data_IF_812446234004
#
_entry.id   IF_812446234004
#
_cell.length_a   1.000
_cell.length_b   1.000
_cell.length_c   1.000
_cell.angle_alpha   90.00
_cell.angle_beta   90.00
_cell.angle_gamma   90.00
#
_symmetry.space_group_name_H-M   'P 1'
#
loop_
_entity.id
_entity.type
_entity.pdbx_description
1 polymer ?
#
# COMPACT_ATOMS: atom_id res chain seq x y z
N UNK A 1 1.78 -16.12 1.82
CA UNK A 1 3.17 -15.34 2.84
C UNK A 1 2.32 -15.36 4.15
N UNK A 2 3.59 -15.70 4.78
CA UNK A 2 3.47 -15.66 6.37
C UNK A 2 3.61 -14.21 7.02
N UNK A 3 2.62 -13.94 7.87
CA UNK A 3 2.57 -12.92 8.37
C UNK A 3 3.83 -12.67 9.52
N UNK A 4 4.69 -11.48 9.10
CA UNK A 4 6.25 -11.39 9.78
C UNK A 4 5.53 -10.59 11.26
N UNK A 5 6.02 -10.85 12.46
CA UNK A 5 5.00 -10.16 13.72
C UNK A 5 5.68 -8.26 13.71
N UNK A 6 5.34 -7.70 14.32
CA UNK A 6 5.20 -6.37 14.24
C UNK A 6 4.48 -5.46 14.96
N UNK A 7 4.38 -4.29 15.17
CA UNK A 7 3.94 -3.17 15.84
C UNK A 7 2.00 -3.88 15.99
N UNK A 8 1.64 -3.34 14.71
CA UNK A 8 0.43 -3.36 14.35
C UNK A 8 -0.12 -5.43 13.75
N UNK A 9 0.90 -6.08 13.34
CA UNK A 9 0.91 -7.43 13.13
C UNK A 9 0.81 -8.12 13.96
N UNK A 10 1.49 -8.06 15.11
CA UNK A 10 1.44 -9.13 16.49
C UNK A 10 0.17 -9.80 16.89
N UNK A 11 -0.48 -8.22 16.93
CA UNK A 11 -2.12 -8.48 17.52
C UNK A 11 -2.90 -9.17 16.54
N UNK A 12 -2.68 -10.35 15.08
CA UNK A 12 -3.23 -11.07 14.26
C UNK A 12 -3.64 -12.18 14.73
N UNK A 13 -2.46 -12.39 14.93
CA UNK A 13 -1.85 -13.75 15.84
C UNK A 13 -1.73 -13.92 17.61
N UNK A 14 -2.23 -12.60 17.62
CA UNK A 14 -2.35 -13.16 19.56
C UNK A 14 -3.66 -12.47 19.80
N UNK A 15 -4.79 -12.47 18.92
CA UNK A 15 -6.17 -12.06 18.79
C UNK A 15 -6.63 -12.91 18.42
N UNK A 16 -6.56 -13.76 17.47
CA UNK A 16 -7.07 -14.23 16.15
C UNK A 16 -6.30 -15.81 15.60
N UNK A 17 -5.19 -15.73 16.07
CA UNK A 17 -4.11 -16.71 15.54
C UNK A 17 -3.86 -16.89 14.40
N UNK A 18 -3.86 -15.90 13.80
CA UNK A 18 -3.80 -15.65 12.15
C UNK A 18 -2.00 -15.81 12.26
N UNK A 19 -1.58 -16.60 11.36
CA UNK A 19 -0.46 -16.83 11.01
C UNK A 19 -0.17 -16.75 9.48
N UNK A 20 -0.75 -16.69 8.49
CA UNK A 20 -0.30 -15.93 6.95
C UNK A 20 -1.76 -15.47 6.59
N UNK A 21 -1.08 -14.01 5.76
CA UNK A 21 -2.28 -13.61 5.28
C UNK A 21 -3.59 -14.11 4.58
N UNK A 22 -3.71 -14.89 4.10
CA UNK A 22 -4.76 -16.06 3.50
C UNK A 22 -5.83 -16.29 4.35
N UNK A 23 -5.59 -16.41 6.29
CA UNK A 23 -6.41 -16.10 6.93
C UNK A 23 -7.88 -15.39 7.55
N UNK A 24 -6.93 -14.25 6.88
CA UNK A 24 -8.15 -13.06 6.89
C UNK A 24 -9.10 -13.06 5.79
N UNK A 25 -9.14 -13.94 5.01
CA UNK A 25 -10.01 -14.20 4.17
C UNK A 25 -10.72 -15.47 4.19
N UNK A 26 -12.34 -15.61 4.54
CA UNK A 26 -12.96 -16.94 3.93
C UNK A 26 -12.93 -17.43 2.76
N UNK A 27 -12.90 -18.84 2.59
CA UNK A 27 -12.57 -19.84 1.36
C UNK A 27 -13.99 -19.21 0.39
N UNK A 28 -14.82 -18.27 0.59
CA UNK A 28 -15.36 -17.59 -0.59
C UNK A 28 -15.19 -16.50 -1.38
N UNK A 29 -14.28 -15.69 -0.15
CA UNK A 29 -13.54 -14.62 -0.70
C UNK A 29 -12.30 -14.60 -1.19
N UNK A 30 -11.26 -16.22 -0.70
CA UNK A 30 -9.96 -16.46 -1.59
C UNK A 30 -10.80 -17.01 -2.96
N UNK A 31 -11.51 -17.40 -3.10
CA UNK A 31 -12.26 -18.07 -4.32
C UNK A 31 -12.27 -17.34 -5.25
N UNK A 32 -13.19 -16.07 -4.95
CA UNK A 32 -13.78 -14.42 -5.32
C UNK A 32 -12.33 -13.45 -5.98
N UNK A 33 -11.44 -13.64 -5.05
CA UNK A 33 -10.39 -12.43 -5.11
C UNK A 33 -9.59 -13.58 -6.17
N UNK A 34 -9.18 -14.54 -5.68
CA UNK A 34 -8.12 -15.16 -6.79
C UNK A 34 -8.97 -15.49 -7.98
N UNK A 35 -10.35 -15.93 -8.37
CA UNK A 35 -10.77 -15.50 -9.50
C UNK A 35 -10.91 -14.34 -10.45
N UNK A 36 -10.69 -13.03 -9.97
CA UNK A 36 -11.02 -12.13 -9.85
C UNK A 36 -9.32 -11.92 -10.06
N UNK A 37 -8.35 -12.23 -9.82
CA UNK A 37 -6.46 -12.31 -9.93
C UNK A 37 -6.38 -12.84 -11.12
N UNK A 38 -7.00 -13.96 -11.28
CA UNK A 38 -6.95 -15.14 -12.29
C UNK A 38 -7.40 -14.45 -13.74
N UNK A 39 -8.65 -13.89 -13.93
CA UNK A 39 -8.72 -13.11 -14.72
C UNK A 39 -8.26 -11.79 -15.04
N UNK A 40 -7.77 -10.92 -14.71
CA UNK A 40 -6.67 -10.06 -14.53
C UNK A 40 -5.71 -10.58 -15.54
N UNK A 41 -4.81 -11.78 -15.12
CA UNK A 41 -3.79 -12.19 -15.97
C UNK A 41 -3.83 -13.12 -16.64
N UNK A 42 -5.41 -13.45 -17.38
CA UNK A 42 -5.84 -13.81 -18.47
C UNK A 42 -6.25 -13.10 -19.66
N UNK A 43 -7.08 -11.97 -19.08
CA UNK A 43 -7.90 -10.80 -20.13
C UNK A 43 -7.50 -9.83 -19.97
N UNK A 44 -6.22 -8.87 -19.43
CA UNK A 44 -5.25 -7.93 -19.66
C UNK A 44 -4.60 -7.86 -20.93
N UNK A 45 -4.99 -7.22 -21.79
CA UNK A 45 -3.95 -6.67 -22.80
C UNK A 45 -2.96 -6.41 -22.81
N UNK A 46 -2.08 -5.35 -21.51
CA UNK A 46 -0.56 -4.57 -21.29
C UNK A 46 -0.46 -4.56 -20.32
N UNK A 47 0.12 -4.32 -19.85
CA UNK A 47 1.01 -4.24 -17.86
C UNK A 47 -0.26 -2.94 -17.23
N UNK A 48 -0.52 -1.97 -17.82
CA UNK A 48 -1.45 -0.54 -17.25
C UNK A 48 -2.70 -1.68 -17.19
N UNK A 49 -3.42 -2.40 -18.04
CA UNK A 49 -4.52 -2.91 -17.72
C UNK A 49 -4.28 -4.00 -16.46
N UNK A 50 -3.58 -5.07 -16.80
CA UNK A 50 -2.94 -5.81 -15.39
C UNK A 50 -2.97 -4.95 -14.29
N UNK A 51 -2.25 -3.83 -14.21
CA UNK A 51 -2.09 -2.78 -12.91
C UNK A 51 -3.02 -2.22 -12.51
N UNK A 52 -3.90 -1.86 -13.66
CA UNK A 52 -5.49 -1.40 -12.79
C UNK A 52 -6.47 -2.41 -12.29
N UNK A 53 -6.09 -3.83 -12.74
CA UNK A 53 -7.16 -4.79 -12.22
C UNK A 53 -6.34 -4.94 -10.68
N UNK A 54 -5.22 -5.03 -11.04
CA UNK A 54 -4.54 -5.27 -9.15
C UNK A 54 -4.66 -4.46 -8.09
N UNK A 55 -4.92 -3.18 -8.94
CA UNK A 55 -5.21 -1.99 -7.84
C UNK A 55 -6.61 -2.22 -7.49
N UNK A 56 -7.41 -2.56 -8.66
CA UNK A 56 -8.60 -2.92 -8.01
C UNK A 56 -9.19 -4.37 -7.27
N UNK A 57 -8.34 -4.67 -7.66
CA UNK A 57 -7.99 -6.64 -6.42
C UNK A 57 -7.69 -5.55 -5.02
N UNK A 58 -6.73 -4.63 -4.80
CA UNK A 58 -6.23 -4.08 -3.63
C UNK A 58 -7.61 -3.59 -3.19
N UNK A 59 -8.39 -3.04 -3.89
CA UNK A 59 -9.52 -2.39 -3.34
C UNK A 59 -10.46 -3.29 -3.05
N UNK A 60 -10.48 -4.55 -3.52
CA UNK A 60 -11.84 -5.37 -2.73
C UNK A 60 -11.12 -5.67 -1.97
N UNK A 61 -9.63 -6.33 -1.53
CA UNK A 61 -9.28 -6.81 -0.27
C UNK A 61 -9.85 -6.03 0.82
N UNK A 62 -9.34 -4.13 1.10
CA UNK A 62 -9.32 -3.76 1.68
C UNK A 62 -10.36 -3.61 2.08
N UNK A 63 -11.73 -4.01 1.39
CA UNK A 63 -13.17 -3.89 1.13
C UNK A 63 -13.82 -5.25 2.17
N UNK A 64 -13.12 -6.10 2.44
CA UNK A 64 -13.54 -7.71 1.76
C UNK A 64 -13.01 -8.54 2.30
N UNK A 65 -12.50 -8.31 3.44
CA UNK A 65 -11.64 -8.62 4.64
C UNK A 65 -12.03 -9.34 5.67
N UNK A 66 -11.40 -10.02 6.90
CA UNK A 66 -11.90 -10.48 8.41
C UNK A 66 -11.68 -9.32 9.21
N UNK A 67 -11.41 -8.55 8.78
CA UNK A 67 -11.11 -7.13 9.26
C UNK A 67 -12.27 -5.93 9.15
N UNK A 68 -13.01 -6.02 8.20
CA UNK A 68 -14.25 -5.26 7.69
C UNK A 68 -15.09 -5.33 8.75
N UNK A 69 -15.63 -3.92 9.44
CA UNK A 69 -16.54 -4.12 10.50
C UNK A 69 -17.82 -3.78 9.45
N UNK A 70 -18.57 -4.06 10.69
CA UNK A 70 -20.39 -3.92 10.20
C UNK A 70 -20.39 -2.03 10.62
N UNK A 71 -20.70 -1.02 9.83
CA UNK A 71 -21.21 0.54 9.88
C UNK A 71 -22.77 0.54 10.78
N UNK A 72 -22.82 0.62 11.61
CA UNK A 72 -23.97 1.11 12.66
C UNK A 72 -24.74 2.55 12.50
N UNK A 73 -24.22 2.76 10.98
CA UNK A 73 -25.13 3.98 10.49
C UNK A 73 -26.78 4.16 10.68
N UNK A 74 -27.29 5.07 10.72
CA UNK A 74 -28.56 5.06 11.24
C UNK A 74 -29.75 5.32 9.95
N UNK A 75 -29.02 5.21 8.44
CA UNK A 75 -30.08 4.78 7.37
C UNK A 75 -29.22 4.53 6.10
N UNK A 76 -28.12 3.69 6.46
CA UNK A 76 -27.12 2.66 5.84
C UNK A 76 -27.03 1.16 6.68
N UNK A 77 -27.06 0.41 6.20
CA UNK A 77 -25.85 -1.01 6.97
C UNK A 77 -24.83 -1.03 5.68
N UNK A 78 -23.92 -0.37 5.91
CA UNK A 78 -22.66 -0.09 5.41
C UNK A 78 -21.50 -1.00 5.80
N UNK A 79 -20.60 -0.98 5.41
CA UNK A 79 -18.99 -1.67 6.08
C UNK A 79 -18.21 -0.82 6.28
N UNK A 80 -17.24 -0.59 6.97
CA UNK A 80 -15.97 -0.26 6.94
C UNK A 80 -14.95 -1.17 6.36
N UNK A 81 -13.68 -0.58 5.86
CA UNK A 81 -12.79 -0.87 5.30
C UNK A 81 -11.53 -1.26 6.39
N UNK A 82 -11.00 -2.59 5.92
CA UNK A 82 -9.67 -2.88 6.73
C UNK A 82 -8.97 -1.55 7.21
N UNK A 83 -8.69 -0.85 6.85
CA UNK A 83 -7.96 0.57 6.89
C UNK A 83 -8.39 1.41 7.18
N UNK A 84 -9.72 1.65 7.79
CA UNK A 84 -10.32 2.98 8.18
C UNK A 84 -9.76 3.75 8.87
N UNK A 85 -8.69 3.38 10.16
CA UNK A 85 -8.14 3.93 10.44
C UNK A 85 -6.75 3.50 10.60
N UNK A 86 -6.12 3.14 9.90
CA UNK A 86 -4.79 2.72 9.34
C UNK A 86 -4.18 1.36 10.30
N UNK A 87 -5.13 0.69 10.88
CA UNK A 87 -4.34 -0.73 11.63
C UNK A 87 -5.27 -1.89 11.35
N UNK A 88 -4.96 -2.97 12.07
CA UNK A 88 -5.12 -4.17 11.82
C UNK A 88 -6.28 -4.70 12.80
N UNK A 89 -7.35 -4.20 12.80
CA UNK A 89 -8.44 -4.05 13.90
C UNK A 89 -9.43 -5.70 13.79
N UNK A 90 -8.97 -6.42 14.19
CA UNK A 90 -9.50 -7.92 14.58
C UNK A 90 -10.84 -7.71 15.14
N UNK A 91 -11.68 -8.49 14.53
CA UNK A 91 -13.44 -8.29 14.88
C UNK A 91 -13.70 -9.77 14.97
N UNK A 92 -14.44 -9.76 15.96
CA UNK A 92 -15.21 -10.91 16.21
C UNK A 92 -16.48 -11.49 15.19
N UNK A 93 -17.03 -10.32 14.71
CA UNK A 93 -17.90 -10.62 14.12
C UNK A 93 -17.58 -9.41 12.06
N UNK A 94 -17.53 -10.36 11.42
CA UNK A 94 -17.22 -8.75 10.20
C UNK A 94 -17.78 -9.33 9.09
N UNK A 95 -17.91 -7.87 7.99
CA UNK A 95 -18.61 -8.33 7.15
C UNK A 95 -18.28 -8.87 5.88
N UNK A 96 -18.92 -9.14 4.70
CA UNK A 96 -18.44 -10.44 3.48
C UNK A 96 -19.48 -9.40 2.04
N UNK A 97 -18.66 -9.31 1.45
CA UNK A 97 -19.20 -8.86 0.17
C UNK A 97 -19.34 -9.77 -0.75
N UNK A 98 -20.30 -9.54 -1.54
CA UNK A 98 -20.70 -10.13 -2.78
C UNK A 98 -19.78 -9.62 -4.16
N UNK A 99 -20.04 -10.52 -5.07
CA UNK A 99 -19.14 -10.24 -6.27
C UNK A 99 -20.31 -8.92 -7.40
N UNK A 100 -21.30 -9.08 -7.08
CA UNK A 100 -22.39 -7.78 -7.16
C UNK A 100 -21.80 -6.18 -6.58
N UNK A 101 -21.91 -6.10 -5.04
CA UNK A 101 -21.23 -5.24 -4.36
C UNK A 101 -19.40 -4.90 -4.42
N UNK A 102 -18.22 -6.04 -4.53
CA UNK A 102 -17.42 -5.88 -5.42
C UNK A 102 -17.21 -4.21 -6.74
N UNK A 103 -18.11 -4.89 -7.52
CA UNK A 103 -18.00 -4.43 -8.63
C UNK A 103 -17.59 -2.49 -8.34
N UNK A 104 -18.78 -2.37 -7.83
CA UNK A 104 -18.08 -0.66 -7.96
C UNK A 104 -16.49 -0.17 -7.57
N UNK A 105 -16.16 -1.23 -6.15
CA UNK A 105 -14.66 -1.04 -6.01
C UNK A 105 -13.94 -1.43 -6.22
N UNK A 106 -13.81 -2.52 -7.42
CA UNK A 106 -12.73 -2.91 -8.16
C UNK A 106 -13.00 -2.02 -9.82
N UNK A 107 -13.94 -1.44 -10.35
CA UNK A 107 -13.51 -0.63 -11.36
C UNK A 107 -13.34 0.74 -10.42
N UNK A 108 -12.02 1.29 -10.70
CA UNK A 108 -11.74 2.21 -10.56
C UNK A 108 -11.83 3.11 -11.65
N UNK A 109 -12.32 4.52 -11.36
CA UNK A 109 -13.07 5.66 -12.03
C UNK A 109 -11.42 6.35 -12.02
N UNK A 110 -11.11 6.74 -13.41
CA UNK A 110 -10.22 7.97 -13.07
C UNK A 110 -10.82 8.97 -14.53
N UNK A 111 -11.97 9.32 -14.17
CA UNK A 111 -12.44 10.35 -15.18
C UNK A 111 -12.26 11.65 -14.54
N UNK A 112 -11.41 12.52 -15.21
CA UNK A 112 -11.62 13.93 -14.55
C UNK A 112 -10.18 14.23 -14.06
N UNK A 113 -9.29 12.71 -13.68
CA UNK A 113 -8.09 12.97 -13.40
C UNK A 113 -7.15 13.84 -14.01
N UNK A 114 -6.46 14.95 -13.68
CA UNK A 114 -5.41 15.78 -14.24
C UNK A 114 -4.40 14.97 -14.78
N UNK A 115 -3.98 14.53 -15.93
CA UNK A 115 -2.64 14.10 -16.25
C UNK A 115 -1.85 14.50 -17.28
N UNK A 116 -0.21 14.41 -17.06
CA UNK A 116 0.76 14.84 -18.41
C UNK A 116 0.62 13.58 -19.16
N UNK A 117 -0.10 13.89 -20.09
CA UNK A 117 -0.10 13.04 -21.35
C UNK A 117 1.13 12.67 -22.15
N UNK A 118 1.68 13.63 -22.42
CA UNK A 118 3.57 13.49 -22.76
C UNK A 118 4.81 14.15 -21.74
N UNK A 119 5.04 12.47 -21.16
CA UNK A 119 5.63 12.80 -20.61
C UNK A 119 6.92 11.85 -20.62
N UNK A 120 8.60 12.19 -20.46
CA UNK A 120 9.53 10.89 -20.13
C UNK A 120 9.55 10.78 -18.77
N UNK A 121 9.19 9.26 -18.83
CA UNK A 121 9.69 9.32 -17.21
C UNK A 121 10.20 7.71 -16.84
N UNK A 122 10.96 8.07 -15.58
CA UNK A 122 11.07 6.06 -15.30
C UNK A 122 10.80 6.31 -13.79
N UNK A 123 10.11 4.95 -13.16
CA UNK A 123 9.21 4.32 -12.08
C UNK A 123 10.43 3.26 -12.07
N UNK A 124 11.41 3.55 -11.13
CA UNK A 124 11.80 2.33 -9.89
C UNK A 124 11.63 1.99 -8.14
N UNK A 125 11.67 1.13 -7.96
CA UNK A 125 11.63 1.40 -6.80
C UNK A 125 12.63 1.46 -6.15
N UNK A 126 13.65 2.40 -5.71
CA UNK A 126 15.05 2.56 -4.81
C UNK A 126 15.31 3.14 -3.73
N UNK A 127 15.54 3.06 -2.81
CA UNK A 127 16.62 2.96 -1.70
C UNK A 127 16.86 5.02 -1.96
N UNK A 128 15.47 5.81 -1.17
CA UNK A 128 16.43 6.93 -1.40
C UNK A 128 18.13 7.89 -1.09
N UNK A 129 18.40 7.23 -0.20
CA UNK A 129 20.21 7.20 0.07
C UNK A 129 20.75 6.96 -0.68
N UNK A 130 20.56 6.10 -1.56
CA UNK A 130 21.47 5.91 -2.64
C UNK A 130 21.28 6.20 -4.40
N UNK A 131 20.30 6.99 -4.20
CA UNK A 131 19.82 7.47 -5.92
C UNK A 131 20.33 8.49 -6.27
N UNK A 132 21.18 8.28 -7.44
CA UNK A 132 21.99 9.06 -8.29
C UNK A 132 21.59 10.05 -9.32
N UNK A 133 19.97 9.99 -9.36
CA UNK A 133 19.59 10.91 -10.92
C UNK A 133 19.62 12.18 -10.23
N UNK A 134 20.03 12.59 -11.03
CA UNK A 134 20.01 14.75 -11.35
C UNK A 134 18.89 14.71 -11.31
N UNK A 135 18.29 16.01 -10.55
CA UNK A 135 16.84 16.25 -10.49
C UNK A 135 17.37 17.44 -10.06
N UNK A 136 16.52 18.53 -10.64
CA UNK A 136 16.08 20.21 -10.51
C UNK A 136 15.06 20.48 -8.96
N UNK A 137 13.68 19.22 -8.83
CA UNK A 137 12.74 19.42 -8.48
C UNK A 137 12.99 18.09 -7.28
N UNK A 138 12.90 17.62 -6.28
CA UNK A 138 12.64 17.23 -5.28
C UNK A 138 11.49 17.03 -4.96
N UNK A 139 10.45 16.13 -4.96
CA UNK A 139 9.56 15.83 -4.23
C UNK A 139 8.77 14.71 -3.51
N UNK A 140 8.53 14.77 -2.06
CA UNK A 140 8.72 13.68 -1.31
C UNK A 140 7.46 13.26 -0.37
N UNK A 141 7.05 12.94 -0.09
CA UNK A 141 5.76 12.10 1.28
C UNK A 141 6.42 11.48 1.73
N UNK A 142 7.53 11.74 3.11
CA UNK A 142 8.06 10.51 3.95
C UNK A 142 7.61 9.78 4.96
N UNK A 143 7.75 8.83 5.38
CA UNK A 143 6.73 7.98 6.45
C UNK A 143 6.51 8.98 7.33
N UNK A 144 5.94 9.09 7.92
CA UNK A 144 5.48 10.25 9.59
C UNK A 144 5.85 9.07 10.49
N UNK A 145 7.27 8.96 10.71
CA UNK A 145 7.60 8.48 11.91
C UNK A 145 7.10 7.25 12.45
N UNK A 146 6.02 7.09 14.05
CA UNK A 146 5.60 5.73 14.46
C UNK A 146 4.09 6.40 14.13
N UNK A 147 3.57 7.18 13.56
CA UNK A 147 2.14 7.12 12.95
C UNK A 147 1.33 6.43 12.49
N UNK A 148 2.05 5.86 11.43
CA UNK A 148 1.50 4.99 10.24
C UNK A 148 2.60 4.00 9.73
N UNK A 149 2.38 2.46 10.91
CA UNK A 149 3.26 1.16 10.39
C UNK A 149 3.28 0.23 8.67
N UNK A 150 3.33 1.41 7.72
CA UNK A 150 3.54 0.85 6.69
C UNK A 150 3.87 0.00 5.73
N UNK A 151 5.21 -0.64 6.51
CA UNK A 151 5.94 -1.21 6.00
C UNK A 151 4.65 -3.04 6.23
N UNK A 152 4.24 -2.66 7.84
CA UNK A 152 3.74 -3.65 7.83
C UNK A 152 1.82 -4.01 7.06
N UNK A 153 1.60 -2.58 6.89
CA UNK A 153 0.32 -2.37 5.95
C UNK A 153 0.46 -3.09 5.04
N UNK A 154 1.37 -2.69 4.91
CA UNK A 154 1.79 -2.73 2.61
C UNK A 154 1.66 -4.27 2.36
N UNK A 155 2.07 -5.52 3.55
CA UNK A 155 2.45 -6.48 3.78
C UNK A 155 0.93 -7.57 3.45
N UNK A 156 -0.33 -6.52 3.64
CA UNK A 156 -1.77 -6.81 3.40
C UNK A 156 -1.88 -7.17 1.76
N UNK A 157 -1.09 -6.20 1.21
CA UNK A 157 -1.25 -5.97 -0.16
C UNK A 157 -0.38 -6.73 -1.55
N UNK A 158 1.40 -7.20 -0.68
CA UNK A 158 1.72 -7.70 -1.50
C UNK A 158 1.66 -9.38 -1.21
N UNK A 159 1.05 -9.47 -0.41
CA UNK A 159 0.34 -10.98 -0.20
C UNK A 159 -0.36 -11.58 -1.56
N UNK A 160 -1.04 -10.80 -2.22
CA UNK A 160 -1.94 -10.25 -3.27
C UNK A 160 -1.09 -10.50 -4.38
N UNK A 161 -0.20 -8.90 -4.05
CA UNK A 161 0.75 -8.77 -5.11
C UNK A 161 1.69 -9.03 -6.08
N UNK A 162 2.76 -9.94 -4.91
CA UNK A 162 3.40 -10.79 -5.09
C UNK A 162 4.11 -11.43 -6.63
N UNK A 163 2.81 -12.03 -6.79
CA UNK A 163 3.11 -12.63 -8.52
C UNK A 163 3.07 -11.50 -9.44
N UNK A 164 1.79 -10.83 -9.38
CA UNK A 164 1.90 -9.72 -10.87
C UNK A 164 2.87 -8.82 -10.89
N UNK A 165 3.45 -8.59 -9.66
CA UNK A 165 4.87 -7.57 -9.81
C UNK A 165 6.16 -8.17 -10.10
N UNK A 166 6.45 -9.61 -9.74
CA UNK A 166 7.48 -10.03 -10.03
C UNK A 166 7.38 -10.64 -11.77
N UNK A 167 5.59 -10.53 -12.37
CA UNK A 167 5.39 -10.89 -13.52
C UNK A 167 5.91 -9.46 -14.59
N UNK A 168 5.14 -8.73 -14.07
CA UNK A 168 5.09 -7.33 -15.01
C UNK A 168 6.76 -6.49 -14.74
N UNK A 169 7.12 -6.41 -13.29
CA UNK A 169 8.52 -6.19 -13.40
C UNK A 169 9.16 -7.00 -12.76
N UNK A 170 9.75 -7.67 -13.61
CA UNK A 170 10.77 -8.46 -12.98
C UNK A 170 12.07 -8.57 -12.14
N UNK A 171 12.25 -7.39 -12.37
CA UNK A 171 13.60 -6.87 -11.95
C UNK A 171 13.64 -6.00 -10.13
N UNK A 172 12.03 -5.57 -10.11
CA UNK A 172 11.72 -4.99 -8.74
C UNK A 172 11.75 -6.34 -7.89
N UNK A 173 12.21 -5.67 -6.59
CA UNK A 173 11.95 -6.52 -5.19
C UNK A 173 10.29 -6.78 -5.16
N UNK A 174 9.94 -7.42 -4.86
CA UNK A 174 8.29 -7.97 -4.34
C UNK A 174 7.96 -8.05 -2.73
N UNK A 175 8.87 -7.58 -1.71
CA UNK A 175 9.02 -7.65 -0.54
C UNK A 175 8.59 -5.56 0.03
N UNK A 176 8.34 -6.11 1.23
CA UNK A 176 7.84 -4.98 1.83
C UNK A 176 8.98 -3.98 2.25
N UNK A 177 10.35 -4.51 2.02
CA UNK A 177 11.47 -3.66 2.55
C UNK A 177 11.87 -3.23 4.24
N UNK A 178 11.38 -4.29 4.85
CA UNK A 178 10.95 -3.95 6.26
C UNK A 178 12.23 -3.16 7.08
N UNK A 179 13.41 -3.94 6.82
CA UNK A 179 14.73 -3.29 7.47
C UNK A 179 15.05 -1.71 7.20
N UNK A 180 14.58 -1.52 5.49
CA UNK A 180 15.21 -0.21 5.17
C UNK A 180 13.81 0.78 5.44
N UNK A 181 13.04 0.33 6.15
CA UNK A 181 11.69 1.23 6.38
C UNK A 181 12.24 1.82 7.18
N UNK A 182 11.90 3.60 6.57
CA UNK A 182 12.23 5.07 8.29
C UNK A 182 11.17 4.72 8.70
N UNK A 183 11.81 4.48 10.41
CA UNK A 183 10.80 4.31 11.56
C UNK A 183 10.84 5.55 12.46
N UNK A 184 10.16 6.41 13.17
CA UNK A 184 10.13 7.11 13.98
C UNK A 184 11.05 6.21 15.49
N UNK A 185 12.19 5.86 15.21
CA UNK A 185 13.33 5.18 16.56
C UNK A 185 14.19 6.89 16.36
N UNK A 186 15.30 6.19 17.39
CA UNK A 186 16.26 7.00 17.46
C UNK A 186 17.08 7.24 16.17
N UNK A 187 16.73 6.32 15.34
CA UNK A 187 17.48 6.81 14.07
C UNK A 187 17.15 7.12 12.43
N UNK A 188 15.78 7.57 13.40
CA UNK A 188 15.00 8.47 11.92
C UNK A 188 15.56 9.81 11.84
N UNK A 189 15.83 10.61 12.14
CA UNK A 189 16.35 11.98 11.97
C UNK A 189 17.84 11.59 11.07
N UNK A 190 18.61 10.60 11.18
CA UNK A 190 19.89 10.41 10.73
C UNK A 190 19.74 9.49 9.46
N UNK A 191 18.49 8.89 9.44
CA UNK A 191 18.29 8.58 8.01
C UNK A 191 17.21 9.67 6.93
N UNK A 192 16.58 10.10 7.49
CA UNK A 192 15.87 11.29 6.83
C UNK A 192 17.73 12.18 6.51
N UNK A 193 18.13 12.97 7.10
CA UNK A 193 19.32 13.61 7.08
C UNK A 193 20.09 13.52 5.51
N UNK A 194 20.57 11.34 5.86
CA UNK A 194 20.97 11.06 5.04
C UNK A 194 20.41 11.11 3.72
N UNK A 195 19.30 10.98 3.18
CA UNK A 195 18.10 10.72 2.25
C UNK A 195 18.39 12.39 1.37
N UNK A 196 17.93 13.26 2.52
CA UNK A 196 18.13 14.37 2.00
C UNK A 196 19.50 15.26 1.88
N UNK A 197 20.65 14.65 2.16
CA UNK A 197 22.34 15.05 1.91
C UNK A 197 22.22 14.47 0.19
N UNK A 198 21.81 13.16 0.28
CA UNK A 198 22.24 12.61 -0.68
C UNK A 198 21.29 13.39 -2.04
N UNK A 199 19.58 13.57 -1.47
CA UNK A 199 19.44 14.76 -2.32
C UNK A 199 19.88 15.79 -3.34
N UNK A 200 19.89 16.57 -2.16
CA UNK A 200 21.46 17.49 -2.13
C UNK A 200 22.51 17.48 -3.23
N UNK A 201 23.20 16.68 -3.06
CA UNK A 201 24.35 16.36 -3.68
C UNK A 201 23.59 16.33 -5.61
N UNK A 202 22.56 15.04 -5.41
CA UNK A 202 21.83 15.27 -6.91
C UNK A 202 20.88 16.11 -7.39
N UNK A 203 21.27 17.54 -7.00
CA UNK A 203 20.57 18.46 -7.17
C UNK A 203 21.05 19.56 -8.06
N UNK A 204 20.66 20.36 -8.87
CA UNK A 204 21.29 21.71 -9.62
C UNK A 204 21.39 22.55 -8.40
N UNK A 205 22.06 23.40 -8.72
CA UNK A 205 22.15 24.86 -7.95
C UNK A 205 21.34 25.36 -7.49
N UNK A 206 20.20 25.71 -8.49
CA UNK A 206 18.92 26.65 -8.11
C UNK A 206 17.98 25.56 -8.20
N UNK A 207 18.28 24.10 -7.57
CA UNK A 207 17.22 23.04 -7.22
C UNK A 207 15.83 23.44 -6.16
N UNK A 208 15.26 22.96 -5.95
CA UNK A 208 14.39 22.56 -4.85
C UNK A 208 13.89 21.47 -4.41
N UNK A 209 13.92 21.38 -3.16
CA UNK A 209 13.33 20.12 -1.90
C UNK A 209 12.41 20.58 -1.74
N UNK A 210 10.96 19.58 -1.99
CA UNK A 210 9.45 20.03 -1.54
C UNK A 210 9.31 18.61 -0.22
N UNK A 211 9.11 18.90 0.79
CA UNK A 211 8.63 17.70 1.53
C UNK A 211 7.41 18.12 2.37
N UNK A 212 7.08 17.15 1.83
CA UNK A 212 5.47 17.02 2.41
C UNK A 212 5.54 17.02 4.03
N UNK A 213 4.69 17.16 5.11
CA UNK A 213 4.56 16.95 6.22
C UNK A 213 3.35 17.36 6.92
N UNK A 214 2.58 16.38 8.10
CA UNK A 214 1.55 16.24 8.20
C UNK A 214 1.22 16.56 9.75
N UNK A 215 1.99 17.23 10.83
CA UNK A 215 2.09 18.09 12.05
C UNK A 215 2.61 19.38 11.65
N UNK A 216 1.34 19.90 12.16
CA UNK A 216 1.32 21.73 12.16
C UNK A 216 2.22 22.10 12.55
N UNK A 217 3.56 21.59 13.27
CA UNK A 217 4.72 22.09 14.32
C UNK A 217 5.66 21.30 13.98
N UNK A 218 6.45 22.18 13.37
CA UNK A 218 7.60 21.91 12.36
C UNK A 218 9.31 21.35 13.97
N UNK A 219 8.27 21.90 14.75
CA UNK A 219 9.89 21.88 16.13
C UNK A 219 10.07 20.97 17.23
N UNK A 220 9.09 19.64 16.53
CA UNK A 220 8.78 18.43 17.29
C UNK A 220 9.82 17.71 16.66
#
# INVERSE_FOLDING_TARGET
>A
MEIEEGLETARLLRERGWKYWQQLFNPRQLLLHGLLQKAAFELAGDDMELAASVLGLNRCCNWNSALCSWGVGQARESMAQTFYNQAFNTMWNHGAQGLTLLKGIYFLNFEGIPYCKESTYQIAPCDARVVKRMCDIWITDPPYADAVNYHELSEFFLAWDRKPLMQSFPDWYADSKRVLAVRGDAHFSRTMIEIYENMTVHMSENGMQVVMFTHSDPAV
#
